data_IF_304110672430
#
_entry.id   IF_304110672430
#
_cell.length_a   1.000
_cell.length_b   1.000
_cell.length_c   1.000
_cell.angle_alpha   90.00
_cell.angle_beta   90.00
_cell.angle_gamma   90.00
#
_symmetry.space_group_name_H-M   'P 1'
#
loop_
_entity.id
_entity.type
_entity.pdbx_description
1 polymer ?
#
# COMPACT_ATOMS: atom_id res chain seq x y z
N UNK A 1 6.35 30.57 10.36
CA UNK A 1 6.89 30.42 11.54
C UNK A 1 6.30 30.77 13.32
N UNK A 2 5.39 31.28 12.70
CA UNK A 2 4.18 31.57 13.95
C UNK A 2 3.87 29.72 14.59
N UNK A 3 3.65 28.73 14.03
CA UNK A 3 3.65 27.43 14.95
C UNK A 3 4.44 27.29 15.36
N UNK A 4 5.57 27.50 15.52
CA UNK A 4 6.75 27.17 16.36
C UNK A 4 6.48 27.82 17.60
N UNK A 5 6.44 29.25 17.51
CA UNK A 5 6.13 30.30 18.61
C UNK A 5 5.27 29.59 19.53
N UNK A 6 3.93 29.57 19.06
CA UNK A 6 2.48 29.04 19.79
C UNK A 6 2.77 27.33 19.88
N UNK A 7 2.97 26.85 19.90
CA UNK A 7 3.77 25.24 20.44
C UNK A 7 4.09 25.49 21.84
N UNK A 8 3.49 24.09 22.16
CA UNK A 8 4.04 24.46 23.53
C UNK A 8 5.10 23.08 23.76
N UNK A 9 5.60 22.94 22.21
CA UNK A 9 7.22 22.45 22.42
C UNK A 9 7.77 22.64 20.83
N UNK A 10 8.33 23.45 20.88
CA UNK A 10 8.83 23.51 19.57
C UNK A 10 9.98 22.65 19.27
N UNK A 11 10.23 21.49 18.13
CA UNK A 11 11.56 21.33 17.73
C UNK A 11 12.02 20.63 16.15
N UNK A 12 13.29 21.21 16.09
CA UNK A 12 13.81 21.28 15.29
C UNK A 12 15.31 20.04 14.48
N UNK A 13 15.21 19.93 13.29
CA UNK A 13 16.41 19.14 13.14
C UNK A 13 17.94 19.85 13.04
N UNK A 14 18.35 18.95 13.12
CA UNK A 14 20.11 19.54 13.43
C UNK A 14 20.57 20.70 12.21
N UNK A 15 20.08 20.29 10.97
CA UNK A 15 19.93 21.32 9.88
C UNK A 15 18.73 22.63 9.65
N UNK A 16 17.75 22.59 10.68
CA UNK A 16 16.95 23.88 10.27
C UNK A 16 17.39 24.97 10.00
N UNK A 17 16.96 25.46 9.35
CA UNK A 17 17.60 27.59 9.55
C UNK A 17 17.51 28.44 10.57
N UNK A 18 18.56 28.83 11.24
CA UNK A 18 19.07 29.56 11.94
C UNK A 18 17.63 29.95 12.51
N UNK A 19 16.99 30.90 12.10
CA UNK A 19 15.35 31.25 12.24
C UNK A 19 14.28 29.90 13.49
N UNK A 20 14.42 29.25 12.66
CA UNK A 20 13.67 28.28 13.36
C UNK A 20 14.20 27.29 14.00
N UNK A 21 15.25 26.94 14.95
CA UNK A 21 16.14 26.83 15.59
C UNK A 21 16.50 27.62 16.56
N UNK A 22 16.17 29.11 16.34
CA UNK A 22 15.86 30.46 17.77
C UNK A 22 14.44 30.12 18.32
N UNK A 23 13.55 29.94 17.32
CA UNK A 23 12.13 29.83 17.64
C UNK A 23 12.01 28.03 18.15
N UNK A 24 12.77 27.25 18.54
CA UNK A 24 12.42 26.05 18.71
C UNK A 24 13.19 25.78 20.16
N UNK A 25 12.25 25.27 21.11
CA UNK A 25 12.77 24.44 22.24
C UNK A 25 13.82 23.30 22.49
N UNK A 26 14.14 23.26 21.44
CA UNK A 26 15.08 22.12 21.19
C UNK A 26 15.20 21.62 19.52
N UNK A 27 17.07 21.47 19.41
CA UNK A 27 17.37 21.11 18.36
C UNK A 27 17.74 19.84 18.22
N UNK A 28 17.42 19.03 17.16
CA UNK A 28 17.66 17.56 17.48
C UNK A 28 19.25 17.68 16.38
N UNK A 29 20.00 16.40 16.85
CA UNK A 29 21.40 16.09 16.30
C UNK A 29 21.83 15.77 15.21
N UNK A 30 20.33 15.09 14.36
CA UNK A 30 20.50 14.58 13.61
C UNK A 30 19.43 15.56 12.00
N UNK A 31 19.96 15.91 11.67
CA UNK A 31 19.30 16.50 9.97
C UNK A 31 18.30 16.03 9.57
N UNK A 32 17.38 16.44 8.91
CA UNK A 32 16.30 16.77 8.44
C UNK A 32 16.84 15.27 6.95
N UNK A 33 15.50 14.17 7.55
CA UNK A 33 15.93 13.10 6.23
C UNK A 33 17.47 12.05 6.80
N UNK A 34 18.26 12.08 8.00
CA UNK A 34 18.98 11.47 8.05
C UNK A 34 18.60 10.92 9.84
N UNK A 35 17.13 10.86 10.14
CA UNK A 35 17.06 10.29 11.08
C UNK A 35 16.43 10.72 11.95
N UNK A 36 16.57 12.26 11.72
CA UNK A 36 16.33 13.28 12.97
C UNK A 36 14.50 12.94 13.77
N UNK A 37 14.32 11.93 12.97
CA UNK A 37 12.30 11.74 13.62
C UNK A 37 12.83 10.63 14.41
N UNK A 38 13.60 9.62 14.11
CA UNK A 38 14.11 8.44 14.92
C UNK A 38 14.45 9.13 16.06
N UNK A 39 15.26 10.34 16.18
CA UNK A 39 16.28 10.61 17.25
C UNK A 39 15.10 11.66 18.11
N UNK A 40 13.95 12.24 17.84
CA UNK A 40 13.18 12.71 18.40
C UNK A 40 12.33 11.57 18.94
N UNK A 41 11.64 10.47 18.62
CA UNK A 41 11.57 9.72 18.99
C UNK A 41 12.19 8.43 20.15
N UNK A 42 13.46 8.66 20.29
CA UNK A 42 14.68 8.40 21.32
C UNK A 42 14.41 9.12 22.40
N UNK A 43 14.51 10.12 22.10
CA UNK A 43 14.53 11.63 23.41
C UNK A 43 13.09 11.31 23.87
N UNK A 44 11.56 11.59 23.31
CA UNK A 44 10.08 11.19 23.48
C UNK A 44 10.13 9.76 24.44
N UNK A 45 10.75 8.79 23.86
CA UNK A 45 11.11 7.59 25.27
C UNK A 45 11.68 7.89 26.68
N UNK A 46 12.17 8.80 26.64
CA UNK A 46 13.06 9.20 28.09
C UNK A 46 12.64 9.82 28.76
N UNK A 47 11.55 10.95 28.10
CA UNK A 47 10.50 11.09 28.53
C UNK A 47 9.70 10.93 29.05
N UNK A 48 9.52 10.82 30.65
CA UNK A 48 8.78 10.26 31.05
C UNK A 48 7.14 10.00 30.76
N UNK A 49 7.05 8.36 31.01
CA UNK A 49 5.82 7.59 30.87
C UNK A 49 3.96 8.05 31.02
N UNK A 50 4.32 9.08 31.58
CA UNK A 50 2.91 10.05 32.23
C UNK A 50 2.05 10.80 30.99
N UNK A 51 2.85 11.32 30.22
CA UNK A 51 1.50 12.13 28.99
C UNK A 51 1.36 10.92 28.09
N UNK A 52 0.02 10.71 27.90
CA UNK A 52 -1.04 9.77 27.13
C UNK A 52 -0.73 9.60 25.78
N UNK A 53 -1.18 10.82 25.34
CA UNK A 53 -0.61 11.20 23.63
C UNK A 53 0.23 10.73 22.97
N UNK A 54 1.89 11.68 23.58
CA UNK A 54 2.49 11.32 23.28
C UNK A 54 3.23 9.96 22.87
N UNK A 55 2.89 9.37 24.46
CA UNK A 55 3.40 7.15 24.22
C UNK A 55 2.39 6.87 23.31
N UNK A 56 1.20 7.40 23.05
CA UNK A 56 0.30 6.36 22.07
C UNK A 56 1.28 6.48 20.64
N UNK A 57 1.48 7.80 20.32
CA UNK A 57 1.90 7.96 19.10
C UNK A 57 3.36 7.04 18.49
N UNK A 58 3.82 7.15 19.51
CA UNK A 58 5.19 6.47 19.99
C UNK A 58 4.89 4.91 19.97
N UNK A 59 3.83 4.50 20.30
CA UNK A 59 3.74 2.98 20.42
C UNK A 59 3.57 2.69 18.93
N UNK A 60 2.93 3.00 18.30
CA UNK A 60 2.64 3.30 17.05
C UNK A 60 3.46 3.46 15.98
N UNK A 61 4.10 4.02 16.03
CA UNK A 61 5.23 4.15 14.73
C UNK A 61 6.00 2.81 15.37
N UNK A 62 6.69 2.39 16.63
CA UNK A 62 7.33 0.90 17.03
C UNK A 62 6.48 -0.14 16.41
N UNK A 63 5.11 -0.03 16.64
CA UNK A 63 4.45 -1.26 15.53
C UNK A 63 4.85 -1.53 14.13
N UNK A 64 4.68 0.04 13.28
CA UNK A 64 4.98 -0.21 12.18
C UNK A 64 6.91 -0.33 11.85
N UNK A 65 7.67 -0.19 12.85
CA UNK A 65 9.15 -0.08 12.28
C UNK A 65 9.12 -1.62 12.91
N UNK A 66 8.45 -2.14 13.49
CA UNK A 66 8.82 -3.63 13.59
C UNK A 66 8.47 -4.42 12.40
N UNK A 67 6.95 -4.33 12.20
CA UNK A 67 6.62 -5.10 10.52
C UNK A 67 7.18 -4.57 9.64
N UNK A 68 7.75 -3.58 9.23
CA UNK A 68 8.80 -2.59 8.28
C UNK A 68 10.12 -3.85 8.14
N UNK A 69 10.59 -4.19 9.56
CA UNK A 69 11.92 -5.19 9.48
C UNK A 69 11.41 -6.41 9.49
N UNK A 70 10.58 -6.65 10.03
CA UNK A 70 10.36 -8.31 9.31
C UNK A 70 9.90 -8.62 8.21
N UNK A 71 9.41 -7.75 7.33
CA UNK A 71 8.75 -7.71 6.14
C UNK A 71 10.53 -7.48 4.98
N UNK A 72 11.89 -7.07 5.66
CA UNK A 72 12.40 -6.59 4.99
C UNK A 72 13.57 -7.82 4.85
N UNK A 73 13.47 -8.88 5.81
CA UNK A 73 14.57 -9.79 6.41
C UNK A 73 13.21 -11.33 5.69
N UNK A 74 12.21 -10.90 5.46
CA UNK A 74 11.46 -12.16 5.45
C UNK A 74 11.65 -12.20 3.50
N UNK A 75 12.53 -12.97 2.85
CA UNK A 75 12.74 -13.69 1.52
C UNK A 75 11.30 -14.11 0.86
N UNK A 76 10.61 -14.48 1.67
CA UNK A 76 9.48 -15.22 0.53
C UNK A 76 8.77 -13.79 0.24
N UNK A 77 8.10 -12.61 1.18
CA UNK A 77 8.06 -11.45 1.16
C UNK A 77 8.66 -10.98 0.01
N UNK A 78 9.49 -10.39 -0.04
CA UNK A 78 10.62 -9.85 -0.35
C UNK A 78 10.04 -10.11 -1.93
N UNK A 79 10.96 -11.80 -2.15
CA UNK A 79 10.72 -12.20 -3.71
C UNK A 79 9.13 -11.92 -3.83
N UNK A 80 7.98 -12.79 -3.64
CA UNK A 80 7.17 -12.54 -3.94
C UNK A 80 6.43 -11.32 -4.53
N UNK A 81 6.49 -10.16 -3.79
CA UNK A 81 6.62 -8.61 -4.39
C UNK A 81 7.26 -8.13 -5.90
N UNK A 82 8.48 -8.84 -5.63
CA UNK A 82 9.06 -8.61 -6.75
C UNK A 82 8.49 -9.01 -7.93
N UNK A 83 8.83 -10.79 -7.77
CA UNK A 83 7.47 -11.76 -8.61
C UNK A 83 6.26 -10.96 -9.57
N UNK A 84 5.12 -10.09 -8.58
CA UNK A 84 4.10 -9.91 -8.72
C UNK A 84 4.85 -8.23 -9.74
N UNK A 85 5.98 -7.53 -9.15
CA UNK A 85 6.23 -6.59 -10.50
C UNK A 85 6.59 -7.25 -11.70
N UNK A 86 7.23 -8.15 -11.36
CA UNK A 86 7.78 -8.78 -13.24
C UNK A 86 6.76 -9.01 -13.91
N UNK A 87 5.39 -9.67 -13.65
CA UNK A 87 4.34 -10.16 -13.72
C UNK A 87 3.17 -8.88 -14.57
N UNK A 88 3.34 -7.51 -13.60
CA UNK A 88 3.11 -6.39 -13.61
C UNK A 88 3.50 -6.09 -15.21
N UNK A 89 4.82 -6.03 -15.15
CA UNK A 89 5.46 -5.33 -16.37
C UNK A 89 5.31 -6.35 -17.45
N UNK A 90 5.39 -7.38 -17.58
CA UNK A 90 4.66 -8.15 -18.88
C UNK A 90 3.74 -8.28 -19.27
N UNK A 91 2.81 -8.19 -17.97
CA UNK A 91 0.96 -8.33 -18.63
C UNK A 91 1.22 -6.61 -19.68
N UNK A 92 2.22 -5.35 -18.90
CA UNK A 92 1.43 -4.05 -20.00
C UNK A 92 2.81 -4.53 -21.14
N UNK A 93 3.33 -4.87 -21.49
CA UNK A 93 4.48 -5.08 -22.27
C UNK A 93 3.31 -5.74 -23.66
N UNK A 94 2.38 -6.60 -22.95
CA UNK A 94 1.75 -7.25 -23.62
C UNK A 94 0.31 -6.84 -24.08
N UNK A 95 0.09 -5.33 -23.43
CA UNK A 95 -1.05 -4.53 -23.69
C UNK A 95 -2.29 -4.93 -22.73
N UNK A 96 -2.05 -5.79 -21.68
CA UNK A 96 -2.75 -6.30 -20.83
C UNK A 96 -3.25 -4.95 -19.68
N UNK A 97 -4.46 -5.21 -19.16
CA UNK A 97 -4.93 -4.43 -17.92
C UNK A 97 -4.81 -4.74 -16.80
N UNK A 98 -4.13 -4.25 -15.81
CA UNK A 98 -4.29 -4.53 -14.20
C UNK A 98 -5.48 -3.86 -13.44
N UNK A 99 -6.25 -5.28 -13.45
CA UNK A 99 -7.72 -4.52 -12.40
C UNK A 99 -7.33 -3.99 -11.06
N UNK A 100 -7.79 -3.70 -9.74
CA UNK A 100 -7.28 -3.77 -8.45
C UNK A 100 -8.79 -3.62 -7.89
N UNK A 101 -8.89 -4.25 -7.21
CA UNK A 101 -10.01 -4.68 -5.54
C UNK A 101 -9.83 -4.29 -4.20
N UNK A 102 -10.98 -3.85 -3.48
CA UNK A 102 -10.69 -3.98 -2.15
C UNK A 102 -11.91 -3.47 -0.97
N UNK A 103 -11.86 -3.27 -0.01
CA UNK A 103 -13.26 -2.52 0.51
C UNK A 103 -12.48 -1.88 1.35
N UNK A 104 -12.84 -0.84 2.01
CA UNK A 104 -12.67 0.34 2.74
C UNK A 104 -11.29 0.89 2.46
N UNK A 105 -10.97 0.73 3.71
CA UNK A 105 -9.16 1.58 3.53
C UNK A 105 -8.32 1.02 1.86
N UNK A 106 -8.65 -0.45 2.05
CA UNK A 106 -8.10 -1.15 0.86
C UNK A 106 -8.78 -1.12 -0.26
N UNK A 107 -10.20 -0.17 -0.34
CA UNK A 107 -10.31 0.34 -1.56
C UNK A 107 -9.97 1.73 -1.72
N UNK A 108 -9.68 2.45 -0.99
CA UNK A 108 -8.55 4.00 -1.19
C UNK A 108 -7.29 3.17 -1.67
N UNK A 109 -6.61 2.56 -0.90
CA UNK A 109 -5.00 1.72 -1.39
C UNK A 109 -5.53 1.61 -3.33
N UNK A 110 -6.56 0.57 -3.35
CA UNK A 110 -6.65 0.05 -4.89
C UNK A 110 -6.72 1.34 -5.99
N UNK A 111 -7.51 2.21 -5.16
CA UNK A 111 -7.73 3.27 -6.05
C UNK A 111 -6.54 4.52 -6.45
N UNK A 112 -5.48 4.47 -5.41
CA UNK A 112 -4.35 5.14 -4.45
C UNK A 112 -3.53 4.44 -5.84
N UNK A 113 -3.06 3.51 -5.74
CA UNK A 113 -2.37 2.49 -6.76
C UNK A 113 -2.25 2.05 -7.91
N UNK A 114 -3.65 2.13 -8.60
CA UNK A 114 -4.00 2.17 -9.74
C UNK A 114 -3.92 3.71 -10.45
N UNK A 115 -3.46 4.32 -9.61
CA UNK A 115 -3.41 6.17 -10.61
C UNK A 115 -2.00 6.47 -10.49
N UNK A 116 -0.92 5.42 -9.77
CA UNK A 116 0.25 5.48 -9.85
C UNK A 116 0.89 5.21 -11.21
N UNK A 117 0.10 4.13 -12.00
CA UNK A 117 0.04 3.61 -13.39
C UNK A 117 -0.61 4.12 -14.34
N UNK A 118 -1.80 4.78 -14.19
CA UNK A 118 -2.36 5.60 -14.72
C UNK A 118 -1.76 7.41 -15.37
N UNK A 119 -1.07 7.96 -13.98
CA UNK A 119 -1.02 9.22 -13.94
C UNK A 119 0.49 8.82 -14.44
N UNK A 120 1.46 9.54 -13.80
CA UNK A 120 3.20 9.22 -13.66
C UNK A 120 3.58 9.32 -12.31
N UNK A 121 4.49 8.27 -12.01
CA UNK A 121 4.65 7.94 -10.82
C UNK A 121 6.32 8.99 -10.10
N UNK A 122 7.33 9.13 -10.98
CA UNK A 122 8.64 9.65 -10.96
C UNK A 122 8.99 10.64 -12.87
N UNK A 123 8.01 9.49 -13.43
CA UNK A 123 8.88 10.23 -14.74
C UNK A 123 7.55 10.29 -15.71
N UNK A 124 8.16 11.13 -16.43
CA UNK A 124 6.78 11.88 -17.67
C UNK A 124 6.85 10.12 -18.78
N UNK A 125 6.03 9.61 -18.73
CA UNK A 125 5.79 8.53 -19.84
C UNK A 125 4.18 8.61 -20.20
N UNK A 126 4.31 7.32 -21.14
CA UNK A 126 2.79 6.69 -21.68
C UNK A 126 1.77 6.44 -20.57
N UNK A 127 0.46 6.24 -20.56
CA UNK A 127 -0.08 6.08 -19.72
C UNK A 127 -0.17 4.83 -19.75
N UNK A 128 -0.43 4.05 -18.11
CA UNK A 128 -0.29 2.46 -18.20
C UNK A 128 -1.76 1.82 -18.07
N UNK A 129 -2.01 0.75 -18.69
CA UNK A 129 -4.02 0.45 -17.94
C UNK A 129 -4.24 -0.01 -16.87
N UNK A 130 -4.28 0.78 -15.71
CA UNK A 130 -4.58 0.18 -14.70
C UNK A 130 -6.26 1.08 -14.24
N UNK A 131 -6.99 0.08 -13.40
CA UNK A 131 -7.99 0.72 -13.00
C UNK A 131 -8.42 -0.41 -11.56
N UNK A 132 -9.03 0.83 -10.50
CA UNK A 132 -9.71 0.18 -9.72
C UNK A 132 -11.29 -0.17 -9.66
N UNK A 133 -11.79 -1.25 -9.55
CA UNK A 133 -13.01 -1.51 -9.67
C UNK A 133 -13.57 -0.84 -8.27
N UNK A 134 -13.33 -0.03 -7.37
CA UNK A 134 -14.17 0.76 -6.43
C UNK A 134 -14.19 2.03 -6.67
N UNK A 135 -13.92 2.58 -8.18
CA UNK A 135 -14.56 3.98 -8.20
C UNK A 135 -15.94 4.15 -9.03
N UNK A 136 -16.62 3.57 -9.82
CA UNK A 136 -17.90 3.73 -10.60
C UNK A 136 -18.74 3.10 -9.10
N UNK A 137 -19.70 4.44 -8.56
CA UNK A 137 -20.35 4.33 -7.44
C UNK A 137 -21.79 3.84 -7.75
N UNK A 138 -22.40 4.21 -9.30
CA UNK A 138 -23.42 3.42 -9.55
C UNK A 138 -23.19 1.89 -10.46
N UNK A 139 -22.41 1.34 -10.81
CA UNK A 139 -22.09 -0.01 -10.78
C UNK A 139 -22.11 -0.68 -9.83
N UNK A 140 -21.50 -0.24 -8.48
CA UNK A 140 -21.23 -0.97 -7.33
C UNK A 140 -22.55 -0.88 -6.43
N UNK A 141 -23.35 0.41 -6.49
CA UNK A 141 -24.22 0.25 -5.98
C UNK A 141 -25.96 -0.45 -6.65
N UNK A 142 -25.77 -0.52 -8.30
CA UNK A 142 -26.56 -1.47 -8.88
C UNK A 142 -26.56 -2.81 -9.10
N UNK A 143 -24.67 -3.31 -9.13
CA UNK A 143 -25.00 -4.76 -8.64
C UNK A 143 -25.07 -5.30 -7.07
N UNK A 144 -25.00 -4.58 -6.09
CA UNK A 144 -24.95 -4.50 -4.70
C UNK A 144 -26.81 -4.79 -4.46
N UNK A 145 -27.44 -4.21 -5.16
CA UNK A 145 -29.07 -4.14 -4.94
C UNK A 145 -29.39 -4.94 -5.73
N UNK A 146 -28.70 -5.53 -7.35
CA UNK A 146 -30.12 -6.48 -7.92
C UNK A 146 -29.46 -7.48 -8.12
N UNK A 147 -27.72 -7.28 -7.74
CA UNK A 147 -27.27 -8.65 -7.74
C UNK A 147 -27.19 -9.58 -5.96
N UNK A 148 -26.22 -8.94 -5.56
CA UNK A 148 -25.84 -8.63 -4.30
C UNK A 148 -24.02 -8.09 -3.98
N UNK A 149 -23.59 -8.11 -2.33
CA UNK A 149 -22.13 -7.15 -2.77
C UNK A 149 -21.30 -8.07 -2.82
N UNK A 150 -21.14 -9.35 -2.21
CA UNK A 150 -20.42 -10.66 -2.78
C UNK A 150 -20.03 -10.36 -4.55
N UNK A 151 -20.75 -9.86 -5.42
CA UNK A 151 -20.91 -9.62 -6.69
C UNK A 151 -20.27 -8.66 -7.20
N UNK A 152 -19.84 -7.33 -6.44
CA UNK A 152 -19.21 -6.23 -7.15
C UNK A 152 -18.14 -6.27 -7.37
N UNK A 153 -17.53 -6.44 -7.67
CA UNK A 153 -16.41 -6.93 -8.28
C UNK A 153 -15.68 -7.87 -9.43
N UNK A 154 -16.43 -9.55 -8.99
CA UNK A 154 -16.73 -10.27 -10.04
C UNK A 154 -17.54 -9.71 -11.53
N UNK A 155 -18.29 -8.99 -11.14
CA UNK A 155 -19.60 -8.68 -12.36
C UNK A 155 -18.76 -7.84 -12.79
N UNK A 156 -17.72 -7.15 -12.79
CA UNK A 156 -17.37 -5.54 -13.45
C UNK A 156 -16.04 -6.19 -13.74
N UNK A 157 -15.44 -7.70 -13.48
CA UNK A 157 -14.65 -8.65 -14.07
C UNK A 157 -14.85 -9.25 -15.41
N UNK A 158 -15.84 -9.67 -15.38
CA UNK A 158 -17.19 -10.36 -16.16
C UNK A 158 -17.55 -9.60 -17.22
N UNK A 159 -17.50 -7.77 -17.45
CA UNK A 159 -17.80 -6.93 -18.47
C UNK A 159 -16.08 -6.64 -19.02
N UNK A 160 -15.28 -6.83 -18.23
CA UNK A 160 -14.22 -5.44 -18.77
C UNK A 160 -12.72 -6.67 -18.78
N UNK A 161 -12.78 -7.36 -18.07
CA UNK A 161 -11.30 -8.52 -18.24
C UNK A 161 -11.58 -9.37 -19.45
N UNK A 162 -10.01 -9.26 -19.51
CA UNK A 162 -9.66 -10.56 -20.70
C UNK A 162 -8.82 -11.77 -19.99
N UNK A 163 -8.36 -12.74 -20.86
CA UNK A 163 -7.26 -13.24 -19.95
C UNK A 163 -6.07 -12.99 -20.98
N UNK A 164 -4.84 -12.92 -19.92
CA UNK A 164 -3.60 -11.89 -19.90
C UNK A 164 -3.58 -10.80 -19.02
N UNK A 165 -4.50 -10.24 -18.34
CA UNK A 165 -5.20 -9.37 -17.59
C UNK A 165 -4.57 -10.22 -15.84
N UNK A 166 -4.08 -8.81 -15.07
CA UNK A 166 -4.10 -9.14 -14.14
C UNK A 166 -4.97 -8.13 -12.75
N UNK A 167 -5.28 -9.40 -11.83
CA UNK A 167 -5.68 -8.44 -10.45
C UNK A 167 -5.00 -8.68 -9.80
N UNK A 168 -5.07 -7.21 -8.77
CA UNK A 168 -4.48 -7.27 -7.09
C UNK A 168 -5.84 -6.91 -6.38
N UNK A 169 -5.91 -7.74 -5.67
CA UNK A 169 -6.93 -8.01 -4.73
C UNK A 169 -7.06 -7.62 -3.24
N UNK A 170 -7.34 -6.37 -2.44
CA UNK A 170 -6.40 -6.36 -1.55
C UNK A 170 -8.15 -6.22 -0.24
N UNK A 171 -7.02 -7.46 1.03
CA UNK A 171 -7.71 -7.80 2.08
C UNK A 171 -7.38 -7.78 3.17
N UNK A 172 -7.28 -7.16 3.98
CA UNK A 172 -6.58 -7.24 5.02
C UNK A 172 -6.44 -8.43 6.35
N UNK A 173 -7.89 -9.15 6.25
CA UNK A 173 -8.29 -10.53 6.45
C UNK A 173 -8.25 -12.02 5.49
N UNK A 174 -7.52 -11.56 4.17
CA UNK A 174 -8.21 -12.25 3.41
C UNK A 174 -9.48 -12.83 3.31
N UNK A 175 -10.24 -12.58 4.03
CA UNK A 175 -11.66 -13.35 4.12
C UNK A 175 -12.63 -12.68 3.11
N UNK A 176 -12.63 -11.22 3.19
CA UNK A 176 -14.09 -10.66 2.66
C UNK A 176 -14.27 -11.02 0.92
N UNK A 177 -15.66 -11.73 1.30
CA UNK A 177 -16.57 -12.85 -0.27
C UNK A 177 -16.31 -12.09 -1.48
N UNK A 178 -16.63 -10.75 -2.02
CA UNK A 178 -16.61 -10.05 -3.17
C UNK A 178 -15.25 -9.72 -3.26
N UNK A 179 -14.28 -10.26 -2.70
CA UNK A 179 -12.91 -9.96 -3.34
C UNK A 179 -12.38 -11.35 -3.42
N UNK A 180 -12.72 -12.33 -2.44
CA UNK A 180 -12.52 -13.80 -3.05
C UNK A 180 -13.14 -14.26 -4.20
N UNK A 181 -14.47 -13.79 -4.89
CA UNK A 181 -15.38 -13.89 -5.55
C UNK A 181 -14.60 -13.80 -6.60
N UNK A 182 -13.92 -12.08 -7.25
CA UNK A 182 -13.51 -11.59 -7.59
C UNK A 182 -12.41 -12.02 -8.59
N UNK A 183 -11.65 -13.38 -7.29
CA UNK A 183 -10.13 -14.28 -7.20
C UNK A 183 -10.81 -15.32 -8.30
N UNK A 184 -11.91 -16.35 -7.58
CA UNK A 184 -12.18 -17.11 -8.08
C UNK A 184 -12.66 -17.10 -9.75
N UNK A 185 -13.25 -15.74 -9.93
CA UNK A 185 -14.02 -15.90 -11.31
C UNK A 185 -12.24 -15.48 -11.97
N UNK A 186 -11.48 -14.24 -11.21
CA UNK A 186 -10.28 -14.12 -12.54
C UNK A 186 -9.28 -15.71 -12.62
N UNK A 187 -9.26 -16.03 -11.87
CA UNK A 187 -8.50 -17.48 -11.70
C UNK A 187 -8.88 -18.22 -13.21
N UNK A 188 -10.55 -18.09 -12.61
CA UNK A 188 -11.45 -19.60 -14.00
C UNK A 188 -11.22 -18.69 -15.00
N UNK A 189 -10.88 -17.39 -15.25
CA UNK A 189 -10.72 -16.92 -16.67
C UNK A 189 -9.20 -16.45 -17.55
N UNK A 190 -8.56 -16.71 -16.41
CA UNK A 190 -6.97 -17.12 -17.09
C UNK A 190 -6.17 -15.94 -17.06
N UNK A 191 -7.00 -14.86 -15.80
CA UNK A 191 -6.17 -13.81 -15.61
C UNK A 191 -5.37 -13.87 -14.64
N UNK A 192 -4.13 -13.78 -13.71
CA UNK A 192 -2.93 -13.55 -13.01
C UNK A 192 -3.58 -12.74 -11.75
N UNK A 193 -3.69 -13.72 -10.55
CA UNK A 193 -4.43 -13.34 -9.26
C UNK A 193 -3.39 -12.76 -8.40
N UNK A 194 -3.17 -11.60 -7.89
CA UNK A 194 -2.60 -11.42 -6.70
C UNK A 194 -3.71 -11.06 -5.57
N UNK A 195 -3.19 -11.58 -4.15
CA UNK A 195 -3.86 -11.29 -2.88
C UNK A 195 -3.27 -10.63 -2.28
N UNK A 196 -3.01 -9.25 -1.95
CA UNK A 196 -2.55 -8.61 -0.29
C UNK A 196 -3.11 -8.89 0.88
N UNK A 197 -1.91 -8.82 1.91
CA UNK A 197 -3.72 -9.78 3.07
C UNK A 197 -2.36 -9.52 4.33
N UNK A 198 -2.61 -9.59 5.51
CA UNK A 198 -2.43 -9.76 7.04
C UNK A 198 -1.96 -11.04 6.95
N UNK A 199 -1.50 -11.36 8.50
CA UNK A 199 -0.80 -12.59 8.50
C UNK A 199 -2.27 -13.20 9.21
N UNK A 200 -2.59 -14.08 8.34
CA UNK A 200 -4.36 -15.08 8.53
C UNK A 200 -3.93 -16.56 7.44
N UNK A 201 -4.26 -17.38 8.09
CA UNK A 201 -4.32 -18.35 7.46
C UNK A 201 -5.82 -18.68 6.63
N UNK A 202 -5.63 -18.53 5.13
CA UNK A 202 -6.99 -18.72 4.23
C UNK A 202 -6.60 -19.75 3.46
N UNK A 203 -7.02 -21.02 3.69
CA UNK A 203 -6.33 -21.97 2.54
C UNK A 203 -6.75 -22.19 0.73
N UNK A 204 -8.05 -21.87 0.98
CA UNK A 204 -8.26 -21.37 -0.79
C UNK A 204 -7.28 -20.57 -1.68
N UNK A 205 -6.67 -19.86 -0.87
CA UNK A 205 -5.58 -18.79 -1.61
C UNK A 205 -4.98 -19.29 -2.10
N UNK A 206 -4.71 -20.46 -2.22
CA UNK A 206 -3.26 -21.62 -2.42
C UNK A 206 -4.00 -21.65 -3.96
N UNK A 207 -5.42 -22.00 -4.21
CA UNK A 207 -6.09 -22.56 -5.56
C UNK A 207 -6.12 -21.31 -6.24
N UNK A 208 -6.38 -20.23 -5.71
CA UNK A 208 -7.32 -19.19 -6.48
C UNK A 208 -6.28 -17.95 -6.46
N UNK A 209 -4.75 -17.95 -6.29
CA UNK A 209 -4.19 -16.80 -6.23
C UNK A 209 -2.78 -17.48 -6.92
N UNK A 210 -2.20 -16.98 -7.95
CA UNK A 210 -0.66 -17.07 -8.14
C UNK A 210 0.03 -16.57 -7.59
N UNK A 211 -0.23 -15.47 -6.56
CA UNK A 211 0.62 -15.00 -5.68
C UNK A 211 -0.12 -14.33 -3.96
N UNK A 212 0.05 -14.38 -3.33
CA UNK A 212 0.09 -13.97 -1.72
C UNK A 212 1.03 -13.45 -1.34
N UNK A 213 0.74 -12.13 -0.94
CA UNK A 213 1.72 -11.06 -0.08
C UNK A 213 1.09 -11.57 1.01
N UNK A 214 1.69 -11.88 2.42
CA UNK A 214 1.75 -11.59 3.78
C UNK A 214 1.95 -10.42 4.68
N UNK A 215 1.55 -9.62 4.50
CA UNK A 215 2.15 -8.63 5.66
C UNK A 215 2.15 -9.24 6.79
N UNK A 216 3.37 -9.06 8.32
CA UNK A 216 3.39 -9.79 8.97
C UNK A 216 2.74 -9.50 10.31
N UNK A 217 1.80 -9.08 10.26
CA UNK A 217 1.18 -8.39 11.15
C UNK A 217 -0.99 -8.88 11.17
N UNK A 218 -1.76 -9.02 12.07
CA UNK A 218 -3.12 -8.82 12.26
C UNK A 218 -3.75 -7.38 12.47
N UNK A 219 -3.07 -6.47 12.82
CA UNK A 219 -3.58 -5.33 13.37
C UNK A 219 -3.90 -4.61 11.73
N UNK A 220 -5.30 -4.38 11.39
CA UNK A 220 -5.22 -3.75 10.38
C UNK A 220 -5.10 -2.39 9.71
N UNK A 221 -4.53 -1.26 10.70
CA UNK A 221 -4.07 -0.29 10.14
C UNK A 221 -2.74 -0.03 9.58
N UNK A 222 -1.96 -1.15 10.41
CA UNK A 222 -0.74 -1.82 10.41
C UNK A 222 -0.74 -2.09 8.98
N UNK A 223 -1.24 -3.52 8.52
CA UNK A 223 -1.23 -4.23 7.26
C UNK A 223 -1.08 -3.22 5.95
N UNK A 224 -2.76 -2.13 6.17
CA UNK A 224 -2.90 -1.03 5.22
C UNK A 224 -1.51 -0.62 4.76
N UNK A 225 -1.06 0.29 6.09
CA UNK A 225 0.16 1.08 5.79
C UNK A 225 1.18 0.07 4.70
N UNK A 226 1.45 -1.51 5.47
CA UNK A 226 2.19 -1.97 4.31
C UNK A 226 2.03 -2.19 2.79
N UNK A 227 0.25 -2.44 2.76
CA UNK A 227 -0.03 -2.70 1.28
C UNK A 227 0.13 -1.59 0.48
N UNK A 228 -0.29 -0.13 0.92
CA UNK A 228 0.65 1.30 -0.17
C UNK A 228 2.10 1.48 -0.24
N UNK A 229 2.65 0.92 1.29
CA UNK A 229 4.46 0.72 0.63
C UNK A 229 4.76 -0.10 -0.25
N UNK A 230 3.92 -1.33 -0.26
CA UNK A 230 3.95 -2.28 -1.50
C UNK A 230 3.81 -1.98 -2.55
N UNK A 231 2.83 -1.38 -3.15
CA UNK A 231 1.58 -0.87 -3.96
C UNK A 231 2.68 0.51 -4.79
N UNK A 232 3.31 1.18 -3.96
CA UNK A 232 4.29 2.15 -4.49
C UNK A 232 5.61 1.24 -4.89
N UNK A 233 6.03 0.75 -4.28
CA UNK A 233 7.63 0.02 -4.61
C UNK A 233 7.25 -1.03 -5.45
N UNK A 234 6.01 -1.56 -6.20
CA UNK A 234 5.40 -2.49 -7.39
C UNK A 234 5.65 -1.28 -8.19
N UNK A 235 4.90 0.16 -8.12
CA UNK A 235 4.57 1.09 -9.33
C UNK A 235 5.91 1.68 -10.01
N UNK A 236 7.15 2.12 -8.63
CA UNK A 236 8.13 2.46 -9.10
C UNK A 236 8.83 1.58 -9.91
N UNK A 237 8.81 0.23 -9.34
CA UNK A 237 9.80 -1.02 -9.90
C UNK A 237 9.30 -1.01 -11.43
N UNK A 238 7.82 -1.00 -11.12
CA UNK A 238 7.76 -0.93 -12.95
C UNK A 238 7.80 -0.33 -14.22
N UNK A 239 7.60 1.52 -13.62
CA UNK A 239 7.84 2.21 -14.11
C UNK A 239 9.40 2.64 -14.35
N UNK A 240 10.41 2.29 -13.26
CA UNK A 240 11.85 2.31 -13.75
C UNK A 240 12.14 0.96 -14.85
N UNK A 241 11.36 0.02 -14.91
CA UNK A 241 11.78 -1.37 -15.55
C UNK A 241 11.35 -1.12 -17.35
N UNK A 242 10.16 -0.55 -16.95
CA UNK A 242 9.59 -0.23 -18.57
C UNK A 242 9.97 1.22 -19.13
N UNK A 243 10.61 1.94 -18.47
CA UNK A 243 10.59 3.81 -18.71
C UNK A 243 11.74 4.22 -18.51
N UNK A 244 12.85 3.62 -17.67
CA UNK A 244 14.16 3.94 -16.74
C UNK A 244 15.47 3.80 -18.43
N UNK A 245 16.20 4.35 -18.24
CA UNK A 245 17.61 4.33 -19.11
C UNK A 245 17.95 3.04 -18.55
N UNK A 246 18.35 2.19 -19.73
CA UNK A 246 19.10 0.78 -19.80
C UNK A 246 20.39 1.42 -19.35
N UNK A 247 20.59 0.84 -17.45
CA UNK A 247 21.66 0.56 -17.89
C UNK A 247 22.65 0.21 -17.95
#
# INVERSE_FOLDING_TARGET
MEPLEHAGLGICPADAIDRAKQASNMILQKEGGQGCLWELVQILKDYNSQELPVNYFYQRLEEHENIFKKMATDRKVTDTVMEVAEDICEMFERNGQLFLCGNGGSAADAQHIATEFVSRFYKERPAMNAEALTVNTSTLTAIGNDYSYERVFARQLEAKARKGDMLIAISTSGTSKNVLEALRYARKQGIRTVMLMGDHEVPELQEICDHVVKVPSKITPRIQEAHIFIGHTIAEYVEHKLFGEKL
#
